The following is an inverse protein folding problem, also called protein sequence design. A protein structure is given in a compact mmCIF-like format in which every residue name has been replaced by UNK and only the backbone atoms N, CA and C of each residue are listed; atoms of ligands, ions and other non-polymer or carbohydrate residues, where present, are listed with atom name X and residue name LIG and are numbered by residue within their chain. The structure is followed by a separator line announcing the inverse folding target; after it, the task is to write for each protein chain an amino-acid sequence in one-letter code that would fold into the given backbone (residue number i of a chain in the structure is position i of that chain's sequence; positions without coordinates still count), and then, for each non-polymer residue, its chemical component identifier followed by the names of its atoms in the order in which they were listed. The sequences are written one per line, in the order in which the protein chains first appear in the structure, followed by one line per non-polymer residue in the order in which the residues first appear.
data_IF_088351603834
#
_entry.id   IF_088351603834
#
_cell.length_a   1.000
_cell.length_b   1.000
_cell.length_c   1.000
_cell.angle_alpha   90.00
_cell.angle_beta   90.00
_cell.angle_gamma   90.00
#
_symmetry.space_group_name_H-M   'P 1'
#
loop_
_entity.id
_entity.type
_entity.pdbx_description
1 polymer ?
#
# COMPACT_ATOMS: atom_id res chain seq x y z
N UNK A 1 -1.54 44.95 -42.54
CA UNK A 1 -0.40 45.83 -41.58
C UNK A 1 -1.15 44.94 -40.31
N UNK A 2 -0.11 44.12 -40.20
CA UNK A 2 -0.76 42.78 -39.13
C UNK A 2 -0.48 43.40 -37.52
N UNK A 3 -1.06 43.74 -37.14
CA UNK A 3 -0.96 44.26 -35.48
C UNK A 3 -0.96 43.17 -34.48
N UNK A 4 0.35 42.97 -34.35
CA UNK A 4 1.34 42.15 -33.15
C UNK A 4 -0.10 42.85 -31.49
N UNK A 5 -0.50 42.05 -30.98
CA UNK A 5 -1.23 42.67 -29.60
C UNK A 5 0.11 42.10 -29.03
N UNK A 6 0.54 42.96 -27.74
CA UNK A 6 1.10 42.64 -26.59
C UNK A 6 0.93 42.38 -25.65
N UNK A 7 1.29 41.25 -24.99
CA UNK A 7 0.86 40.71 -23.59
C UNK A 7 0.85 42.06 -22.59
N UNK A 8 -0.07 42.34 -21.33
CA UNK A 8 0.49 43.23 -20.33
C UNK A 8 0.96 42.28 -19.37
N UNK A 9 1.60 43.15 -18.29
CA UNK A 9 2.71 42.49 -17.39
C UNK A 9 1.58 42.02 -16.21
N UNK A 10 0.16 43.03 -16.38
CA UNK A 10 -0.61 42.69 -15.31
C UNK A 10 -1.46 41.68 -15.89
N UNK A 11 -1.74 41.17 -16.81
CA UNK A 11 -2.22 40.10 -17.37
C UNK A 11 -1.57 38.66 -16.81
N UNK A 12 0.27 38.75 -16.73
CA UNK A 12 0.39 38.12 -16.21
C UNK A 12 0.33 37.56 -15.08
N UNK A 13 0.47 38.94 -14.39
CA UNK A 13 0.46 38.65 -12.71
C UNK A 13 -0.83 38.39 -11.82
N UNK A 14 -2.20 38.83 -12.63
CA UNK A 14 -3.37 37.96 -11.89
C UNK A 14 -3.11 37.31 -11.92
N UNK A 15 -2.85 36.43 -13.55
CA UNK A 15 -3.13 34.61 -13.73
C UNK A 15 -2.33 34.37 -12.52
N UNK A 16 -1.22 34.35 -12.15
CA UNK A 16 -0.04 33.61 -11.43
C UNK A 16 -0.48 33.87 -9.74
N UNK A 17 -1.38 34.58 -9.22
CA UNK A 17 -1.95 34.70 -8.08
C UNK A 17 -2.90 33.89 -8.04
N UNK A 18 -4.15 33.58 -9.19
CA UNK A 18 -5.01 33.25 -8.64
C UNK A 18 -4.74 31.75 -8.64
N UNK A 19 -3.89 31.81 -9.71
CA UNK A 19 -2.94 30.25 -9.86
C UNK A 19 -2.48 29.47 -8.16
N UNK A 20 -1.75 30.62 -7.66
CA UNK A 20 -1.25 30.64 -6.48
C UNK A 20 -2.48 30.04 -5.57
N UNK A 21 -3.54 30.83 -5.23
CA UNK A 21 -4.38 30.53 -4.39
C UNK A 21 -5.15 29.21 -4.44
N UNK A 22 -5.16 29.12 -6.02
CA UNK A 22 -5.97 27.69 -6.09
C UNK A 22 -4.87 26.70 -5.77
N UNK A 23 -4.26 26.42 -6.22
CA UNK A 23 -2.76 25.63 -5.63
C UNK A 23 -2.42 25.45 -4.45
N UNK A 24 -3.06 26.63 -3.41
CA UNK A 24 -2.27 26.58 -1.81
C UNK A 24 -3.60 25.41 -1.28
N UNK A 25 -5.09 26.06 -1.46
CA UNK A 25 -6.09 24.62 -1.40
C UNK A 25 -6.28 23.66 -1.37
N UNK A 26 -5.53 23.29 -2.82
CA UNK A 26 -5.90 21.98 -3.81
C UNK A 26 -4.78 21.07 -2.90
N UNK A 27 -3.15 21.88 -2.24
CA UNK A 27 -2.47 21.24 -1.64
C UNK A 27 -2.41 20.78 -0.31
N UNK A 28 -3.80 21.51 0.50
CA UNK A 28 -4.04 21.00 2.09
C UNK A 28 -4.95 19.95 1.52
N UNK A 29 -5.76 19.92 0.61
CA UNK A 29 -7.12 19.02 0.39
C UNK A 29 -6.15 17.62 -0.07
N UNK A 30 -5.46 17.96 -0.86
CA UNK A 30 -4.53 16.66 -1.48
C UNK A 30 -3.95 15.55 -0.52
N UNK A 31 -3.74 16.18 0.60
CA UNK A 31 -2.86 15.34 1.46
C UNK A 31 -3.87 14.62 2.26
N UNK A 32 -5.08 15.17 2.63
CA UNK A 32 -5.66 14.40 3.56
C UNK A 32 -6.15 13.25 2.91
N UNK A 33 -6.82 13.64 1.49
CA UNK A 33 -6.99 12.52 0.71
C UNK A 33 -6.59 11.55 0.35
N UNK A 34 -5.08 11.76 0.62
CA UNK A 34 -4.09 10.64 0.29
C UNK A 34 -3.69 9.86 1.35
N UNK A 35 -3.95 10.59 2.60
CA UNK A 35 -3.92 9.44 4.22
C UNK A 35 -4.88 8.50 3.27
N UNK A 36 -6.35 9.14 3.45
CA UNK A 36 -7.35 8.41 3.18
C UNK A 36 -7.75 7.32 2.31
N UNK A 37 -7.16 7.66 1.30
CA UNK A 37 -6.93 6.78 0.19
C UNK A 37 -5.74 5.37 0.66
N UNK A 38 -4.58 6.00 1.41
CA UNK A 38 -4.14 4.70 1.82
C UNK A 38 -4.57 4.04 2.82
N UNK A 39 -5.44 4.12 3.67
CA UNK A 39 -5.92 3.86 4.97
C UNK A 39 -7.25 2.76 4.26
N UNK A 40 -7.65 3.35 2.60
CA UNK A 40 -8.56 2.65 1.87
C UNK A 40 -7.64 1.48 1.57
N UNK A 41 -6.88 0.88 0.90
CA UNK A 41 -6.06 0.82 0.84
C UNK A 41 -5.56 -1.06 1.81
N UNK A 42 -5.18 -0.19 2.84
CA UNK A 42 -5.12 -0.85 4.02
C UNK A 42 -6.30 -1.78 4.10
N UNK A 43 -7.15 -1.35 4.67
CA UNK A 43 -8.88 -1.99 4.61
C UNK A 43 -8.86 -2.99 3.57
N UNK A 44 -8.85 -2.69 2.64
CA UNK A 44 -9.23 -3.35 1.30
C UNK A 44 -8.35 -4.67 1.44
N UNK A 45 -6.75 -4.36 1.38
CA UNK A 45 -5.78 -5.60 1.77
C UNK A 45 -6.34 -6.40 3.02
N UNK A 46 -6.48 -5.90 4.33
CA UNK A 46 -7.19 -7.11 5.14
C UNK A 46 -8.70 -7.56 5.30
N UNK A 47 -9.19 -6.94 4.37
CA UNK A 47 -10.36 -7.89 3.81
C UNK A 47 -10.44 -9.18 3.13
N UNK A 48 -9.36 -8.68 1.72
CA UNK A 48 -8.27 -9.99 1.24
C UNK A 48 -7.61 -11.02 2.15
N UNK A 49 -7.13 -10.96 2.90
CA UNK A 49 -6.75 -11.58 3.79
C UNK A 49 -7.19 -12.25 4.42
N UNK A 50 -8.43 -11.45 4.75
CA UNK A 50 -9.48 -12.32 5.99
C UNK A 50 -10.48 -13.48 5.01
N UNK A 51 -10.60 -13.00 3.96
CA UNK A 51 -11.18 -13.97 3.09
C UNK A 51 -10.55 -15.08 2.58
N UNK A 52 -8.94 -14.89 2.19
CA UNK A 52 -8.20 -15.92 2.08
C UNK A 52 -7.62 -16.79 3.33
N UNK A 53 -8.00 -16.47 4.30
CA UNK A 53 -7.81 -17.14 5.69
C UNK A 53 -9.22 -17.71 5.98
N UNK A 54 -9.83 -17.85 5.45
CA UNK A 54 -12.05 -18.27 5.78
C UNK A 54 -11.59 -19.67 5.10
N UNK A 55 -11.32 -19.10 3.66
CA UNK A 55 -10.88 -20.20 2.48
C UNK A 55 -10.23 -21.72 2.95
N UNK A 56 -8.86 -21.05 3.41
CA UNK A 56 -7.79 -22.00 3.74
C UNK A 56 -8.01 -22.54 4.94
N UNK A 57 -8.86 -22.34 6.38
CA UNK A 57 -9.61 -22.54 7.15
C UNK A 57 -10.74 -23.71 6.75
N UNK A 58 -11.63 -23.86 5.92
CA UNK A 58 -12.42 -24.24 5.36
C UNK A 58 -11.39 -25.78 4.45
N UNK A 59 -10.70 -25.69 3.91
CA UNK A 59 -9.69 -26.58 2.98
C UNK A 59 -8.63 -27.43 4.16
N UNK A 60 -8.44 -26.65 5.39
CA UNK A 60 -7.66 -27.43 6.33
C UNK A 60 -7.84 -27.62 7.50
N UNK A 61 -8.94 -28.49 7.24
CA UNK A 61 -9.25 -29.72 8.39
C UNK A 61 -9.62 -28.64 9.77
N UNK A 62 -9.99 -26.98 9.09
CA UNK A 62 -10.57 -26.10 10.33
C UNK A 62 -9.62 -25.70 11.13
N UNK A 63 -8.08 -25.74 10.66
CA UNK A 63 -7.43 -24.91 10.89
C UNK A 63 -6.90 -23.56 10.25
N UNK A 64 -6.17 -22.90 11.03
CA UNK A 64 -5.41 -21.35 10.43
C UNK A 64 -3.73 -21.71 9.88
N UNK A 65 -3.75 -23.30 10.39
CA UNK A 65 -2.21 -23.24 9.77
C UNK A 65 -1.42 -24.15 11.56
N UNK A 66 -0.60 -25.22 10.83
CA UNK A 66 0.42 -26.01 12.70
C UNK A 66 1.20 -24.61 12.66
N UNK A 67 1.81 -24.20 14.03
CA UNK A 67 2.58 -23.51 14.34
C UNK A 67 3.29 -24.46 14.46
N UNK A 68 4.31 -24.41 13.51
CA UNK A 68 6.03 -25.40 13.62
C UNK A 68 6.69 -24.28 14.56
N UNK A 69 6.53 -25.28 15.77
CA UNK A 69 7.81 -24.96 16.60
C UNK A 69 8.99 -25.74 16.09
N UNK A 70 9.95 -24.66 15.67
CA UNK A 70 11.58 -25.31 15.29
C UNK A 70 11.94 -26.02 16.69
N UNK A 71 11.61 -27.14 16.92
CA UNK A 71 12.65 -27.89 17.42
C UNK A 71 13.78 -28.18 17.04
N UNK A 72 15.15 -27.75 16.96
CA UNK A 72 15.94 -28.30 16.50
C UNK A 72 15.89 -29.81 16.17
N UNK A 73 16.06 -30.25 14.88
CA UNK A 73 16.40 -31.59 14.99
C UNK A 73 15.23 -32.40 14.44
N UNK A 74 13.84 -31.92 14.03
CA UNK A 74 12.78 -32.58 13.16
C UNK A 74 12.83 -31.90 11.92
N UNK A 75 13.07 -32.74 10.83
CA UNK A 75 13.31 -33.07 9.53
C UNK A 75 11.71 -33.01 9.37
N UNK A 76 11.36 -32.37 8.25
CA UNK A 76 9.86 -32.10 7.37
C UNK A 76 9.65 -32.90 6.61
N UNK A 77 8.65 -33.66 6.33
CA UNK A 77 7.97 -34.63 5.34
C UNK A 77 6.93 -33.26 4.37
N UNK A 78 6.56 -34.21 3.19
CA UNK A 78 6.14 -33.73 2.29
C UNK A 78 5.34 -32.29 2.15
N UNK A 79 4.38 -32.57 3.67
CA UNK A 79 2.53 -31.76 4.10
C UNK A 79 3.11 -30.52 4.45
N UNK A 80 4.93 -29.99 4.86
CA UNK A 80 4.79 -28.64 5.89
C UNK A 80 6.11 -28.17 6.37
N UNK A 81 6.55 -27.45 4.73
CA UNK A 81 8.02 -26.09 5.33
C UNK A 81 8.62 -26.91 6.19
N UNK A 82 9.68 -26.93 5.06
CA UNK A 82 11.05 -26.82 6.50
C UNK A 82 11.63 -25.43 5.61
N UNK A 83 12.41 -25.01 7.29
CA UNK A 83 13.42 -23.99 7.13
C UNK A 83 14.52 -24.27 7.29
N UNK A 84 15.42 -24.96 6.10
CA UNK A 84 16.74 -25.63 6.17
C UNK A 84 17.51 -24.24 7.52
N UNK A 85 18.89 -25.97 7.91
CA UNK A 85 19.93 -24.82 8.29
C UNK A 85 20.07 -24.60 9.50
N UNK A 86 20.49 -25.53 10.37
CA UNK A 86 21.80 -24.92 11.48
C UNK A 86 22.21 -26.52 11.82
N UNK A 87 23.86 -26.83 10.89
CA UNK A 87 24.80 -28.05 11.42
C UNK A 87 25.18 -27.55 12.59
N UNK A 88 26.06 -28.35 13.15
CA UNK A 88 26.62 -28.60 14.31
C UNK A 88 26.78 -28.66 15.85
N UNK A 89 25.96 -29.92 15.99
CA UNK A 89 26.88 -30.24 16.93
C UNK A 89 27.21 -31.99 17.15
N UNK A 90 28.35 -32.41 16.99
CA UNK A 90 28.60 -33.81 16.69
C UNK A 90 28.58 -34.27 15.08
#
# INVERSE_FOLDING_TARGET
MSKRRGFTLIELLVVITIIGILSAVVLVALNGARLRGNDAAIQANLSTIQTQAEVYYGNHNNSYGTRAYLVFGAGVDPAGVRCAGTGAAE
#
